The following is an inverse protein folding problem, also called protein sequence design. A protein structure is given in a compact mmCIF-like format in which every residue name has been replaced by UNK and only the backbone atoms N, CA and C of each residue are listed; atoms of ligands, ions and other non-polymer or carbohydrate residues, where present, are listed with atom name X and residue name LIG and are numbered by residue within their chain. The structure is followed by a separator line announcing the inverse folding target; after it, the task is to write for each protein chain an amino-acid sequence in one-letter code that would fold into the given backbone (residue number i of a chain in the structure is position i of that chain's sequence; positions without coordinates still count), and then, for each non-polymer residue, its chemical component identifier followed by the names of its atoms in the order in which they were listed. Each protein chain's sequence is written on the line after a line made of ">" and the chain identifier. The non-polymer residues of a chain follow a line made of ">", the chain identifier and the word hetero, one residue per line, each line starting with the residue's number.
data_IF_823467878100
#
_entry.id   IF_823467878100
#
_cell.length_a   1.000
_cell.length_b   1.000
_cell.length_c   1.000
_cell.angle_alpha   90.00
_cell.angle_beta   90.00
_cell.angle_gamma   90.00
#
_symmetry.space_group_name_H-M   'P 1'
#
loop_
_entity.id
_entity.type
_entity.pdbx_description
1 polymer ?
#
# COMPACT_ATOMS: atom_id res chain seq x y z
N UNK A 1 -14.76 -6.95 -38.96
CA UNK A 1 -14.32 -6.80 -38.17
C UNK A 1 -14.78 -7.63 -36.97
N UNK A 2 -13.77 -8.54 -36.53
CA UNK A 2 -13.80 -9.53 -35.77
C UNK A 2 -13.89 -8.73 -34.00
N UNK A 3 -15.17 -9.40 -33.61
CA UNK A 3 -15.58 -8.72 -31.87
C UNK A 3 -14.89 -9.58 -31.56
N UNK A 4 -14.77 -8.87 -30.11
CA UNK A 4 -15.06 -9.92 -28.43
C UNK A 4 -15.79 -10.37 -28.21
N UNK A 5 -15.91 -11.74 -27.30
CA UNK A 5 -16.63 -12.33 -26.51
C UNK A 5 -16.15 -12.02 -25.37
N UNK A 6 -17.40 -11.07 -24.37
CA UNK A 6 -17.10 -10.58 -22.91
C UNK A 6 -18.19 -11.54 -21.94
N UNK A 7 -16.92 -12.07 -21.36
CA UNK A 7 -17.59 -13.52 -20.43
C UNK A 7 -17.96 -12.30 -18.97
N UNK A 8 -19.23 -12.41 -18.10
CA UNK A 8 -19.36 -11.38 -17.10
C UNK A 8 -19.32 -12.45 -16.12
N UNK A 9 -18.30 -12.35 -14.72
CA UNK A 9 -19.25 -13.29 -13.77
C UNK A 9 -20.13 -13.67 -12.91
N UNK A 10 -19.91 -14.91 -12.64
CA UNK A 10 -21.28 -15.35 -11.78
C UNK A 10 -21.59 -14.46 -10.78
N UNK A 11 -21.06 -13.40 -10.10
CA UNK A 11 -21.00 -12.14 -9.07
C UNK A 11 -20.18 -12.57 -7.69
N UNK A 12 -20.11 -14.15 -7.49
CA UNK A 12 -19.40 -14.36 -6.56
C UNK A 12 -18.02 -14.28 -6.80
N UNK A 13 -17.44 -13.91 -5.84
CA UNK A 13 -15.58 -13.96 -5.74
C UNK A 13 -15.40 -14.98 -5.40
N UNK A 14 -16.41 -16.10 -4.72
CA UNK A 14 -15.97 -17.93 -4.17
C UNK A 14 -15.56 -18.41 -5.44
N UNK A 15 -16.46 -17.92 -6.56
CA UNK A 15 -16.22 -18.82 -7.73
C UNK A 15 -15.48 -18.62 -8.96
N UNK A 16 -14.98 -17.37 -8.65
CA UNK A 16 -14.00 -16.43 -9.65
C UNK A 16 -13.32 -17.38 -10.45
N UNK A 17 -12.45 -18.34 -9.57
CA UNK A 17 -11.58 -19.19 -10.56
C UNK A 17 -12.19 -20.14 -11.30
N UNK A 18 -13.33 -20.77 -11.25
CA UNK A 18 -14.14 -21.60 -11.96
C UNK A 18 -14.73 -20.61 -13.30
N UNK A 19 -15.26 -19.96 -13.16
CA UNK A 19 -15.28 -18.62 -14.06
C UNK A 19 -14.25 -18.10 -15.01
N UNK A 20 -13.35 -18.36 -14.47
CA UNK A 20 -11.96 -17.83 -15.18
C UNK A 20 -11.57 -19.28 -16.75
N UNK A 21 -11.68 -20.34 -15.37
CA UNK A 21 -11.70 -21.89 -16.09
C UNK A 21 -13.12 -22.17 -17.20
N UNK A 22 -13.90 -21.72 -16.90
CA UNK A 22 -15.32 -21.71 -17.60
C UNK A 22 -15.16 -20.78 -19.17
N UNK A 23 -14.47 -19.73 -19.13
CA UNK A 23 -14.79 -18.82 -20.02
C UNK A 23 -13.59 -19.00 -20.93
N UNK A 24 -12.63 -19.42 -20.79
CA UNK A 24 -11.32 -19.83 -21.48
C UNK A 24 -10.33 -18.49 -22.21
N UNK A 25 -10.88 -17.40 -21.72
CA UNK A 25 -10.59 -15.98 -21.93
C UNK A 25 -9.45 -16.14 -22.64
N UNK A 26 -9.14 -15.71 -23.71
CA UNK A 26 -7.89 -15.41 -24.61
C UNK A 26 -7.01 -13.87 -23.68
N UNK A 27 -7.86 -13.03 -22.93
CA UNK A 27 -7.44 -11.57 -22.54
C UNK A 27 -8.21 -11.81 -21.15
N UNK A 28 -7.34 -11.58 -20.33
CA UNK A 28 -7.53 -11.34 -18.83
C UNK A 28 -7.35 -10.08 -18.62
N UNK A 29 -8.56 -9.21 -17.96
CA UNK A 29 -7.83 -8.10 -17.26
C UNK A 29 -8.48 -7.91 -15.75
N UNK A 30 -8.06 -7.46 -14.91
CA UNK A 30 -7.89 -7.82 -13.48
C UNK A 30 -7.04 -6.23 -12.45
N UNK A 31 -7.34 -6.82 -11.40
CA UNK A 31 -6.70 -6.09 -10.55
C UNK A 31 -5.98 -6.58 -9.34
N UNK A 32 -4.94 -6.05 -8.30
CA UNK A 32 -3.51 -6.84 -7.97
C UNK A 32 -4.37 -7.56 -6.95
N UNK A 33 -5.42 -7.20 -6.19
CA UNK A 33 -6.30 -8.15 -5.52
C UNK A 33 -6.32 -9.54 -5.86
N UNK A 34 -7.10 -9.48 -7.33
CA UNK A 34 -7.28 -10.88 -7.54
C UNK A 34 -6.55 -11.15 -7.94
N UNK A 35 -5.17 -10.73 -8.43
CA UNK A 35 -3.69 -11.64 -8.72
C UNK A 35 -3.18 -11.83 -7.42
N UNK A 36 -2.74 -11.15 -6.31
CA UNK A 36 -2.44 -11.88 -5.20
C UNK A 36 -3.05 -12.91 -4.63
N UNK A 37 -4.85 -12.98 -4.62
CA UNK A 37 -5.47 -14.14 -4.21
C UNK A 37 -5.11 -15.10 -4.43
N UNK A 38 -4.80 -15.66 -6.24
CA UNK A 38 -4.76 -16.47 -7.36
C UNK A 38 -3.31 -17.00 -6.95
N UNK A 39 -2.39 -16.31 -6.53
CA UNK A 39 -1.11 -16.22 -6.63
C UNK A 39 -1.05 -17.41 -5.12
N UNK A 40 -1.53 -16.61 -3.94
CA UNK A 40 -1.44 -17.23 -2.69
C UNK A 40 -2.19 -18.17 -2.40
N UNK A 41 -3.64 -18.82 -3.36
CA UNK A 41 -4.14 -19.86 -3.24
C UNK A 41 -3.09 -21.12 -3.85
N UNK A 42 -2.75 -20.44 -5.10
CA UNK A 42 -1.42 -22.14 -6.07
C UNK A 42 -0.35 -22.17 -5.04
N UNK A 43 0.28 -20.42 -4.09
CA UNK A 43 1.72 -21.08 -3.18
C UNK A 43 1.19 -22.02 -1.88
N UNK A 44 0.04 -21.67 -1.48
CA UNK A 44 -0.45 -22.43 -0.58
C UNK A 44 -0.78 -23.59 -0.70
N UNK A 45 -1.22 -24.36 -2.33
CA UNK A 45 -1.37 -25.60 -2.48
C UNK A 45 0.38 -26.43 -2.99
N UNK A 46 1.47 -25.04 -3.36
CA UNK A 46 2.22 -25.59 -3.09
C UNK A 46 3.07 -26.01 -2.12
N UNK A 47 3.15 -25.52 -1.10
CA UNK A 47 3.53 -25.79 0.48
C UNK A 47 3.14 -26.82 0.55
N UNK A 48 1.91 -27.57 0.22
CA UNK A 48 1.23 -28.75 0.86
C UNK A 48 1.90 -29.71 -0.37
N UNK A 49 2.46 -29.87 -1.29
CA UNK A 49 2.82 -30.85 -2.15
C UNK A 49 4.11 -31.07 -1.35
N UNK A 50 4.06 -32.71 -2.54
CA UNK A 50 5.39 -32.77 -1.70
C UNK A 50 6.47 -32.53 -2.35
N UNK A 51 7.92 -32.97 -1.37
CA UNK A 51 8.97 -31.87 -1.82
C UNK A 51 9.63 -32.65 -2.71
N UNK A 52 9.24 -33.48 -3.52
CA UNK A 52 10.16 -33.71 -4.90
C UNK A 52 9.34 -32.32 -5.87
N UNK A 53 8.06 -32.35 -5.77
CA UNK A 53 7.23 -31.53 -6.86
C UNK A 53 7.60 -30.24 -5.97
N UNK A 54 7.97 -29.83 -4.79
CA UNK A 54 8.32 -28.63 -4.49
C UNK A 54 9.53 -28.25 -4.81
N UNK A 55 10.57 -29.29 -5.03
CA UNK A 55 11.58 -29.19 -5.58
C UNK A 55 11.65 -28.69 -7.11
N UNK A 56 11.09 -29.44 -8.11
CA UNK A 56 11.12 -29.60 -8.92
C UNK A 56 10.38 -28.62 -10.07
N UNK A 57 9.14 -27.99 -9.03
CA UNK A 57 8.92 -26.66 -9.28
C UNK A 57 9.69 -25.54 -9.56
N UNK A 58 10.18 -25.59 -8.39
CA UNK A 58 11.42 -24.46 -8.00
C UNK A 58 12.58 -24.56 -9.11
N UNK A 59 12.77 -25.23 -9.39
CA UNK A 59 13.95 -25.36 -10.60
C UNK A 59 13.69 -25.36 -11.63
N UNK A 60 12.19 -25.63 -12.02
CA UNK A 60 11.87 -25.33 -13.51
C UNK A 60 11.51 -23.40 -13.39
N UNK A 61 10.36 -23.07 -12.60
CA UNK A 61 10.60 -21.86 -12.41
C UNK A 61 11.70 -20.96 -12.21
N UNK A 62 12.71 -20.95 -11.67
CA UNK A 62 14.22 -20.48 -11.89
C UNK A 62 14.90 -21.05 -12.98
N UNK A 63 14.90 -21.77 -14.00
CA UNK A 63 15.40 -21.78 -15.25
C UNK A 63 14.64 -21.15 -16.05
N UNK A 64 13.24 -21.18 -15.93
CA UNK A 64 12.66 -19.91 -17.20
C UNK A 64 12.80 -18.64 -17.02
N UNK A 65 13.33 -18.24 -15.35
CA UNK A 65 13.17 -17.21 -14.59
C UNK A 65 14.25 -16.23 -15.39
N UNK A 66 15.96 -17.32 -15.38
CA UNK A 66 17.07 -16.78 -16.10
C UNK A 66 16.96 -17.06 -17.27
N UNK A 67 15.95 -17.15 -18.41
CA UNK A 67 15.68 -17.85 -19.88
C UNK A 67 15.11 -16.40 -20.55
N UNK A 68 14.21 -15.60 -19.17
CA UNK A 68 13.23 -14.81 -19.82
C UNK A 68 14.22 -13.80 -19.13
N UNK A 69 15.12 -13.43 -18.80
CA UNK A 69 16.44 -12.26 -18.53
C UNK A 69 17.27 -12.14 -19.61
N UNK A 70 17.73 -13.67 -20.28
CA UNK A 70 18.68 -13.87 -20.77
C UNK A 70 18.29 -13.47 -22.26
N UNK A 71 17.33 -14.27 -22.52
CA UNK A 71 16.36 -14.18 -24.19
C UNK A 71 15.36 -13.32 -24.73
N UNK A 72 14.73 -12.72 -23.56
CA UNK A 72 13.15 -12.04 -23.42
C UNK A 72 12.20 -13.33 -23.98
N UNK A 73 12.51 -14.30 -23.95
CA UNK A 73 11.72 -15.37 -24.47
C UNK A 73 11.17 -16.21 -23.52
N UNK A 74 10.31 -17.48 -23.29
CA UNK A 74 9.89 -18.29 -22.36
C UNK A 74 10.59 -19.74 -23.38
N UNK A 75 11.42 -19.84 -22.86
CA UNK A 75 10.97 -21.71 -23.54
C UNK A 75 10.77 -22.80 -23.07
N UNK A 76 10.13 -23.41 -24.09
CA UNK A 76 8.93 -24.03 -23.62
C UNK A 76 8.82 -25.26 -23.03
N UNK A 77 10.49 -26.03 -22.53
CA UNK A 77 10.61 -27.19 -22.11
C UNK A 77 9.92 -27.76 -21.08
N UNK A 78 10.08 -26.09 -20.15
CA UNK A 78 9.08 -26.19 -18.86
C UNK A 78 7.92 -26.23 -18.41
N UNK A 79 6.90 -26.02 -19.69
CA UNK A 79 6.23 -25.54 -19.76
C UNK A 79 4.74 -26.90 -19.23
N UNK A 80 5.62 -28.03 -19.30
CA UNK A 80 4.49 -29.26 -18.88
C UNK A 80 4.54 -29.01 -17.07
N UNK A 81 5.48 -28.59 -16.24
CA UNK A 81 5.32 -28.27 -14.52
C UNK A 81 4.10 -26.90 -14.89
N UNK A 82 4.42 -26.27 -15.35
CA UNK A 82 2.87 -25.44 -15.19
C UNK A 82 1.74 -25.02 -15.73
N UNK A 83 1.16 -26.40 -16.67
CA UNK A 83 0.30 -26.55 -17.17
C UNK A 83 -0.97 -27.04 -16.19
N UNK A 84 -0.94 -26.81 -15.26
CA UNK A 84 -1.63 -26.92 -14.05
C UNK A 84 -2.06 -25.51 -13.62
N UNK A 85 -1.24 -24.97 -13.16
CA UNK A 85 -1.83 -23.24 -13.09
C UNK A 85 -2.45 -22.63 -14.40
N UNK A 86 -1.50 -23.08 -15.72
CA UNK A 86 -1.96 -22.47 -16.82
C UNK A 86 -3.61 -22.66 -17.28
N UNK A 87 -4.24 -24.31 -16.66
CA UNK A 87 -4.88 -24.91 -17.16
C UNK A 87 -6.47 -24.12 -15.84
N UNK A 88 -5.53 -23.87 -15.11
CA UNK A 88 -6.72 -23.05 -13.92
C UNK A 88 -6.66 -21.42 -13.97
N UNK A 89 -6.02 -21.03 -14.64
CA UNK A 89 -6.26 -19.43 -15.32
C UNK A 89 -6.83 -19.73 -16.98
N UNK A 90 -7.43 -20.70 -16.91
CA UNK A 90 -8.02 -20.66 -18.40
C UNK A 90 -7.30 -20.29 -19.90
N UNK A 91 -5.94 -20.98 -19.57
CA UNK A 91 -4.97 -21.17 -20.69
C UNK A 91 -5.07 -19.42 -21.24
N UNK A 92 -4.51 -18.38 -20.77
CA UNK A 92 -4.55 -16.50 -21.36
C UNK A 92 -3.48 -16.76 -22.24
N UNK A 93 -3.94 -16.16 -23.39
CA UNK A 93 -3.06 -15.44 -24.07
C UNK A 93 -2.41 -14.22 -23.83
N UNK A 94 -3.09 -12.92 -23.32
CA UNK A 94 -2.48 -12.13 -22.34
C UNK A 94 -3.07 -11.85 -21.43
N UNK A 95 -2.37 -11.03 -19.91
CA UNK A 95 -3.11 -10.77 -18.57
C UNK A 95 -3.16 -9.05 -18.51
N UNK A 96 -3.94 -8.93 -18.45
CA UNK A 96 -3.81 -7.00 -17.96
C UNK A 96 -3.79 -7.03 -16.39
N UNK A 97 -2.81 -6.10 -15.43
CA UNK A 97 -3.61 -5.74 -14.00
C UNK A 97 -3.48 -3.91 -14.32
N UNK A 98 -4.24 -3.32 -13.44
CA UNK A 98 -3.95 -2.05 -13.36
C UNK A 98 -5.00 -1.86 -12.18
N UNK A 99 -5.35 -0.33 -12.24
CA UNK A 99 -5.89 0.40 -11.04
C UNK A 99 -5.12 0.46 -9.37
N UNK A 100 -3.92 -0.37 -9.06
CA UNK A 100 -3.12 -0.21 -7.65
C UNK A 100 -1.75 -1.06 -8.05
N UNK A 101 -0.34 -0.62 -7.09
CA UNK A 101 0.39 -1.51 -7.50
C UNK A 101 0.10 -2.78 -7.23
N UNK A 102 0.77 -3.28 -7.91
CA UNK A 102 1.07 -5.15 -7.81
C UNK A 102 2.16 -5.65 -7.16
N UNK A 103 2.80 -6.42 -6.42
CA UNK A 103 3.86 -6.89 -6.17
C UNK A 103 5.23 -7.24 -7.20
N UNK A 104 6.19 -7.05 -6.82
CA UNK A 104 6.93 -7.40 -8.24
C UNK A 104 7.11 -9.03 -8.14
N UNK A 105 7.03 -9.92 -7.13
CA UNK A 105 7.03 -11.16 -6.71
C UNK A 105 5.79 -12.17 -7.54
N UNK A 106 4.68 -11.22 -7.45
CA UNK A 106 3.62 -11.62 -7.83
C UNK A 106 3.34 -11.78 -9.24
N UNK A 107 3.89 -10.65 -10.37
CA UNK A 107 3.80 -9.93 -11.49
C UNK A 107 5.03 -11.10 -12.49
N UNK A 108 6.25 -11.38 -11.37
CA UNK A 108 7.40 -12.35 -11.77
C UNK A 108 6.56 -13.99 -11.87
N UNK A 109 5.71 -14.14 -11.31
CA UNK A 109 5.10 -15.35 -10.98
C UNK A 109 4.03 -15.70 -11.98
N UNK A 110 3.59 -14.29 -12.39
CA UNK A 110 2.56 -14.73 -13.51
C UNK A 110 3.01 -14.81 -14.99
N UNK A 111 4.02 -13.66 -15.04
CA UNK A 111 5.07 -13.75 -16.12
C UNK A 111 5.55 -14.96 -16.76
N UNK A 112 5.81 -16.21 -15.38
CA UNK A 112 7.01 -17.35 -15.55
C UNK A 112 5.86 -18.76 -15.54
N UNK A 113 4.57 -18.71 -15.09
CA UNK A 113 3.86 -19.47 -15.08
C UNK A 113 2.62 -19.89 -15.82
N UNK A 114 2.48 -18.38 -16.07
CA UNK A 114 0.69 -18.32 -16.97
C UNK A 114 1.15 -18.98 -18.40
N UNK A 115 2.13 -18.56 -18.93
CA UNK A 115 2.21 -19.02 -20.42
C UNK A 115 1.79 -17.78 -21.11
N UNK A 116 1.00 -16.54 -20.15
CA UNK A 116 0.74 -15.54 -21.29
C UNK A 116 1.81 -14.43 -20.98
N UNK A 117 1.52 -13.32 -22.14
CA UNK A 117 2.22 -11.94 -22.17
C UNK A 117 1.27 -11.23 -20.40
N UNK A 118 2.35 -10.79 -19.77
CA UNK A 118 1.40 -10.17 -18.37
C UNK A 118 1.98 -8.63 -18.81
N UNK A 119 0.73 -7.59 -18.46
CA UNK A 119 1.08 -6.26 -18.65
C UNK A 119 0.38 -5.52 -17.20
N UNK A 120 1.35 -4.38 -16.93
CA UNK A 120 0.79 -3.40 -16.01
C UNK A 120 0.13 -2.15 -16.89
N UNK A 121 -0.69 -1.87 -16.59
CA UNK A 121 -1.54 -0.80 -16.97
C UNK A 121 -1.88 0.29 -16.20
N UNK A 122 -0.82 1.79 -15.76
CA UNK A 122 -0.95 2.61 -14.53
C UNK A 122 -1.71 3.63 -15.56
N UNK A 123 -2.90 3.78 -15.58
CA UNK A 123 -3.71 4.92 -15.39
C UNK A 123 -5.01 5.35 -14.61
N UNK A 124 -5.60 6.69 -15.05
CA UNK A 124 -6.85 6.80 -14.06
C UNK A 124 -7.80 7.19 -15.01
N UNK A 125 -8.85 7.68 -14.16
CA UNK A 125 -10.05 8.21 -14.29
C UNK A 125 -9.93 9.82 -15.70
N UNK A 126 -9.22 10.46 -14.92
CA UNK A 126 -8.64 11.96 -15.42
C UNK A 126 -7.72 11.56 -16.36
N UNK A 127 -7.18 10.68 -16.96
CA UNK A 127 -6.31 10.59 -17.79
C UNK A 127 -6.86 9.31 -19.11
N UNK A 128 -7.73 9.06 -18.95
CA UNK A 128 -8.55 8.12 -20.01
C UNK A 128 -7.57 6.98 -21.08
N UNK A 129 -7.37 6.66 -20.01
CA UNK A 129 -6.29 5.46 -20.61
C UNK A 129 -4.92 6.05 -21.32
N UNK A 130 -4.37 7.39 -21.70
CA UNK A 130 -3.27 7.70 -21.26
C UNK A 130 -2.43 7.52 -19.96
N UNK A 131 -1.29 7.17 -20.07
CA UNK A 131 -0.45 6.80 -19.16
C UNK A 131 0.73 5.80 -19.31
N UNK A 132 1.14 4.98 -17.84
CA UNK A 132 2.38 3.91 -18.26
C UNK A 132 2.37 2.64 -18.28
N UNK A 133 2.75 1.72 -19.41
CA UNK A 133 2.37 0.19 -19.72
C UNK A 133 3.77 -0.20 -19.72
N UNK A 134 3.51 -1.22 -19.23
CA UNK A 134 5.10 -2.46 -19.63
C UNK A 134 5.09 -3.35 -20.32
N UNK A 135 6.06 -3.66 -21.19
CA UNK A 135 6.29 -4.46 -22.38
C UNK A 135 6.40 -5.87 -21.63
N UNK A 136 5.77 -6.94 -22.28
CA UNK A 136 5.65 -8.36 -21.81
C UNK A 136 6.99 -8.68 -22.42
N UNK A 137 7.70 -9.34 -21.44
CA UNK A 137 9.52 -9.84 -21.47
C UNK A 137 10.21 -8.72 -21.47
N UNK A 138 10.16 -7.78 -21.37
CA UNK A 138 11.28 -6.42 -21.33
C UNK A 138 12.23 -6.77 -19.85
N UNK A 139 13.54 -7.40 -20.24
CA UNK A 139 14.22 -7.13 -18.88
C UNK A 139 14.28 -5.09 -18.37
N UNK A 140 13.53 -5.54 -17.47
CA UNK A 140 13.07 -4.47 -16.25
C UNK A 140 14.52 -4.59 -15.28
N UNK A 141 14.71 -2.73 -15.19
CA UNK A 141 15.83 -2.66 -13.98
C UNK A 141 15.10 -2.79 -12.34
N UNK A 142 14.13 -2.80 -12.57
CA UNK A 142 13.26 -3.32 -11.04
C UNK A 142 12.29 -4.30 -11.25
N UNK A 143 11.13 -4.93 -10.88
CA UNK A 143 10.45 -5.59 -10.49
C UNK A 143 9.28 -5.11 -10.38
N UNK A 144 9.23 -3.88 -9.76
CA UNK A 144 8.26 -3.10 -9.63
C UNK A 144 7.81 -2.16 -10.76
N UNK A 145 8.38 -1.70 -11.82
CA UNK A 145 8.41 -0.99 -12.45
C UNK A 145 7.19 -1.39 -13.19
N UNK A 146 6.49 -0.27 -13.49
CA UNK A 146 4.98 -0.42 -13.96
C UNK A 146 5.21 0.24 -15.66
N UNK A 147 6.29 0.65 -16.03
CA UNK A 147 6.60 0.50 -17.57
C UNK A 147 6.75 1.94 -17.80
N UNK A 148 6.81 2.38 -19.36
CA UNK A 148 6.72 3.32 -20.27
C UNK A 148 5.72 3.94 -20.44
N UNK A 149 5.76 5.32 -20.72
CA UNK A 149 4.84 6.18 -21.49
C UNK A 149 4.35 6.02 -22.32
N UNK A 150 2.77 5.60 -22.90
CA UNK A 150 2.20 5.42 -23.90
C UNK A 150 2.08 6.26 -25.26
N UNK A 151 2.74 5.35 -26.05
CA UNK A 151 2.81 6.42 -27.69
C UNK A 151 2.00 7.23 -27.60
N UNK A 152 0.68 7.48 -27.28
CA UNK A 152 0.24 8.77 -27.53
C UNK A 152 0.11 9.58 -26.42
N UNK A 153 0.97 9.67 -25.54
CA UNK A 153 1.32 10.77 -24.14
C UNK A 153 2.57 11.23 -23.89
N UNK A 154 2.68 12.21 -23.89
CA UNK A 154 3.89 13.10 -23.11
C UNK A 154 3.83 12.54 -21.82
N UNK A 155 5.01 12.47 -21.24
CA UNK A 155 4.93 12.09 -19.38
C UNK A 155 6.26 12.94 -18.97
N UNK A 156 5.92 13.96 -18.12
CA UNK A 156 8.03 14.56 -17.14
C UNK A 156 7.64 13.85 -15.78
N UNK A 157 7.84 13.93 -14.82
CA UNK A 157 8.62 13.99 -13.58
C UNK A 157 8.89 15.60 -12.98
N UNK A 158 8.14 16.31 -11.66
CA UNK A 158 8.12 17.46 -11.27
C UNK A 158 8.97 17.13 -9.92
N UNK A 159 9.72 17.80 -9.30
CA UNK A 159 10.04 18.36 -8.01
C UNK A 159 9.25 18.37 -6.92
N UNK A 160 9.60 17.33 -6.15
CA UNK A 160 8.39 17.61 -4.55
C UNK A 160 9.14 17.00 -3.62
N UNK A 161 10.25 17.70 -3.85
CA UNK A 161 11.35 17.58 -2.32
C UNK A 161 10.15 17.95 -1.17
N UNK A 162 9.64 19.37 -1.67
CA UNK A 162 8.33 19.59 -0.50
C UNK A 162 7.59 18.44 0.34
N UNK A 163 7.28 17.51 -0.61
CA UNK A 163 6.54 16.19 -0.16
C UNK A 163 7.24 14.83 0.19
N UNK A 164 8.47 14.43 0.01
CA UNK A 164 9.34 13.66 -0.34
C UNK A 164 11.07 13.94 0.05
N UNK A 165 11.54 12.65 0.76
CA UNK A 165 13.26 12.88 0.57
C UNK A 165 13.35 12.66 -0.46
N UNK A 166 12.95 12.94 -1.82
CA UNK A 166 13.58 12.73 -2.98
C UNK A 166 14.19 13.98 -3.75
N UNK A 167 14.68 14.12 -4.53
CA UNK A 167 14.71 15.44 -5.64
C UNK A 167 15.05 14.48 -7.06
N UNK A 168 14.82 15.47 -8.07
CA UNK A 168 14.92 14.85 -9.56
C UNK A 168 16.55 14.56 -9.31
N UNK A 169 17.57 14.57 -8.93
CA UNK A 169 18.33 14.28 -9.18
C UNK A 169 19.13 12.62 -8.60
N UNK A 170 17.85 11.66 -7.44
CA UNK A 170 17.55 10.56 -7.53
C UNK A 170 16.84 9.93 -8.79
N UNK A 171 16.29 10.86 -9.80
CA UNK A 171 15.44 10.57 -11.04
C UNK A 171 14.25 10.51 -10.25
N UNK A 172 13.49 11.05 -8.66
CA UNK A 172 12.44 10.96 -8.73
C UNK A 172 11.73 12.22 -8.72
N UNK A 173 10.04 11.83 -8.72
CA UNK A 173 9.51 13.31 -8.71
C UNK A 173 7.99 12.77 -9.05
N UNK A 174 6.50 13.94 -8.84
CA UNK A 174 5.56 13.48 -9.28
C UNK A 174 5.41 13.41 -11.07
N UNK A 175 4.37 12.45 -11.44
CA UNK A 175 4.39 12.16 -12.67
C UNK A 175 3.26 13.30 -13.06
N UNK A 176 3.48 13.62 -14.00
CA UNK A 176 2.45 14.47 -15.08
C UNK A 176 2.56 13.77 -16.05
N UNK A 177 1.38 13.45 -16.67
CA UNK A 177 0.86 13.20 -17.80
C UNK A 177 0.28 14.45 -18.85
N UNK A 178 0.31 14.49 -20.13
CA UNK A 178 -0.31 15.06 -21.23
C UNK A 178 -0.73 14.24 -22.39
N UNK A 179 -1.59 14.58 -22.87
CA UNK A 179 -2.24 13.32 -24.12
C UNK A 179 -3.48 13.36 -24.21
N UNK A 180 -4.11 12.48 -25.22
CA UNK A 180 -5.54 12.63 -25.82
C UNK A 180 -6.63 11.91 -24.87
N UNK A 181 -5.99 11.73 -24.08
CA UNK A 181 -6.95 10.74 -23.07
C UNK A 181 -7.63 11.56 -21.98
N UNK A 182 -6.37 12.51 -21.91
CA UNK A 182 -6.66 13.32 -20.62
C UNK A 182 -7.64 14.35 -20.75
N UNK A 183 -8.85 14.16 -19.66
CA UNK A 183 -10.09 14.77 -19.22
C UNK A 183 -10.02 16.27 -19.15
N UNK A 184 -10.92 17.24 -20.08
CA UNK A 184 -11.24 18.50 -19.85
C UNK A 184 -11.12 19.60 -18.66
N UNK A 185 -11.80 17.91 -17.35
CA UNK A 185 -11.64 18.71 -16.31
C UNK A 185 -13.16 17.96 -15.34
N UNK A 186 -13.07 18.32 -14.28
CA UNK A 186 -13.91 17.90 -13.20
C UNK A 186 -15.42 19.01 -13.69
N UNK A 187 -16.55 18.42 -13.70
CA UNK A 187 -17.76 18.58 -13.93
C UNK A 187 -18.37 19.10 -12.58
N UNK A 188 -18.39 20.62 -12.28
CA UNK A 188 -19.00 21.06 -10.90
C UNK A 188 -20.73 20.31 -10.93
N UNK A 189 -21.23 20.03 -10.28
CA UNK A 189 -22.83 19.84 -9.96
C UNK A 189 -23.01 18.94 -11.07
N UNK A 190 -24.42 18.62 -11.49
CA UNK A 190 -25.30 17.74 -12.56
C UNK A 190 -25.12 18.00 -13.99
N UNK A 191 -24.41 19.89 -14.09
CA UNK A 191 -24.75 20.43 -15.47
C UNK A 191 -23.55 21.45 -15.43
N UNK A 192 -22.83 21.64 -14.43
CA UNK A 192 -22.12 22.96 -13.90
C UNK A 192 -20.98 23.06 -14.86
N UNK A 193 -19.95 24.01 -14.33
CA UNK A 193 -18.52 24.63 -15.68
C UNK A 193 -17.56 23.53 -15.07
N UNK A 194 -16.99 23.61 -16.34
CA UNK A 194 -15.74 22.33 -16.39
C UNK A 194 -14.72 23.55 -15.47
N UNK A 195 -13.77 22.55 -14.34
CA UNK A 195 -13.17 23.18 -13.61
C UNK A 195 -11.59 22.26 -14.28
N UNK A 196 -10.94 22.94 -14.89
CA UNK A 196 -9.81 22.55 -15.61
C UNK A 196 -8.79 21.81 -14.74
N UNK A 197 -8.21 20.58 -15.09
CA UNK A 197 -7.50 19.80 -14.24
C UNK A 197 -5.81 20.03 -15.01
N UNK A 198 -5.49 20.57 -16.14
CA UNK A 198 -4.36 20.66 -17.07
C UNK A 198 -3.78 21.92 -16.53
N UNK A 199 -2.36 22.12 -16.24
CA UNK A 199 -1.89 23.37 -16.00
C UNK A 199 -1.61 23.82 -17.67
N UNK A 200 -0.98 25.17 -17.37
CA UNK A 200 -0.85 26.00 -18.80
C UNK A 200 0.00 25.12 -19.48
N UNK A 201 0.52 24.33 -19.89
CA UNK A 201 1.39 23.55 -20.57
C UNK A 201 0.32 22.10 -21.31
N UNK A 202 -0.78 21.90 -20.72
CA UNK A 202 -1.30 20.75 -20.74
C UNK A 202 -0.80 19.48 -20.05
N UNK A 203 -0.49 19.51 -19.19
CA UNK A 203 -0.22 18.40 -18.36
C UNK A 203 -1.25 18.46 -17.10
N UNK A 204 -1.63 17.55 -16.98
CA UNK A 204 -2.31 16.79 -15.90
C UNK A 204 -1.49 16.22 -14.74
N UNK A 205 -1.46 16.93 -13.38
CA UNK A 205 -1.00 16.43 -12.05
C UNK A 205 -1.12 15.25 -11.86
N UNK A 206 -0.90 14.02 -11.36
CA UNK A 206 -0.89 12.60 -11.28
C UNK A 206 -1.43 12.52 -9.63
N UNK A 207 -0.73 13.36 -8.66
CA UNK A 207 -0.50 13.29 -7.15
C UNK A 207 0.49 12.14 -6.67
N UNK A 208 1.45 11.63 -7.89
CA UNK A 208 1.74 9.70 -7.63
C UNK A 208 3.23 10.72 -8.23
N UNK A 209 3.83 10.12 -6.74
CA UNK A 209 5.39 10.06 -6.82
C UNK A 209 5.94 8.78 -7.87
N UNK A 210 6.96 8.87 -8.70
CA UNK A 210 7.44 7.91 -9.50
C UNK A 210 8.84 8.11 -9.57
N UNK A 211 9.80 6.91 -9.27
CA UNK A 211 10.80 6.97 -10.16
C UNK A 211 11.15 6.12 -11.73
N UNK A 212 11.92 7.23 -12.22
CA UNK A 212 12.61 7.23 -13.45
C UNK A 212 13.46 6.31 -13.57
N UNK A 213 13.74 5.32 -14.68
CA UNK A 213 15.26 4.70 -14.90
C UNK A 213 15.52 5.58 -15.86
N UNK A 214 16.79 4.98 -16.17
CA UNK A 214 18.06 5.04 -17.54
C UNK A 214 17.04 4.85 -18.75
N UNK A 215 16.39 3.63 -18.91
CA UNK A 215 15.92 3.51 -20.17
C UNK A 215 14.32 4.45 -20.26
N UNK A 216 13.46 4.98 -19.45
CA UNK A 216 12.58 5.72 -19.51
C UNK A 216 11.42 5.09 -18.89
N UNK A 217 11.31 4.04 -18.40
CA UNK A 217 10.48 3.14 -17.65
C UNK A 217 10.60 3.87 -16.26
N UNK A 218 9.42 3.84 -15.44
CA UNK A 218 8.92 3.74 -14.73
C UNK A 218 8.87 3.11 -13.37
N UNK A 219 9.14 3.27 -12.03
CA UNK A 219 8.32 2.27 -10.81
C UNK A 219 7.23 3.76 -9.93
N UNK A 220 6.08 3.37 -9.91
CA UNK A 220 4.99 3.93 -8.86
C UNK A 220 5.95 3.70 -7.26
N UNK A 221 6.18 5.29 -6.26
CA UNK A 221 6.66 4.93 -5.26
C UNK A 221 5.35 4.99 -4.30
N UNK A 222 4.78 6.06 -4.69
CA UNK A 222 3.42 6.44 -3.19
C UNK A 222 2.67 7.32 -3.41
N UNK A 223 1.43 8.14 -3.16
CA UNK A 223 0.68 8.70 -3.77
C UNK A 223 1.31 10.33 -2.66
N UNK A 224 1.54 11.12 -2.95
CA UNK A 224 1.93 12.73 -3.17
C UNK A 224 0.84 13.18 -1.72
N UNK A 225 -0.29 13.00 -1.97
CA UNK A 225 -1.22 13.28 -1.17
C UNK A 225 -1.50 12.43 0.02
N UNK A 226 -0.90 11.50 0.24
CA UNK A 226 -1.12 10.60 1.71
C UNK A 226 0.50 10.55 2.08
N UNK A 227 1.40 11.20 2.16
CA UNK A 227 2.27 11.66 2.80
C UNK A 227 2.35 12.79 3.73
N UNK A 228 2.83 12.97 5.11
CA UNK A 228 3.15 13.70 5.71
C UNK A 228 4.62 13.86 6.34
N UNK A 229 5.10 15.27 6.37
CA UNK A 229 6.09 15.28 6.99
C UNK A 229 5.87 16.06 8.32
N UNK A 230 6.57 14.75 9.34
CA UNK A 230 6.17 14.53 10.56
C UNK A 230 7.78 16.26 11.51
N UNK A 231 7.21 16.25 12.74
CA UNK A 231 7.67 17.52 13.25
C UNK A 231 9.05 17.46 13.32
N UNK A 232 10.08 16.35 13.11
CA UNK A 232 11.45 16.27 12.97
C UNK A 232 11.60 15.83 11.66
N UNK A 233 11.08 16.40 10.97
CA UNK A 233 11.03 16.51 9.09
C UNK A 233 11.30 15.29 8.50
N UNK A 234 10.88 14.08 9.17
CA UNK A 234 11.01 12.90 8.16
C UNK A 234 9.62 12.85 7.69
N UNK A 235 9.36 12.03 6.19
CA UNK A 235 7.85 11.94 5.57
C UNK A 235 7.62 10.65 5.87
N UNK A 236 6.13 10.47 6.13
CA UNK A 236 5.29 9.08 6.70
C UNK A 236 4.77 8.42 5.55
N UNK A 237 4.58 7.85 5.12
CA UNK A 237 3.40 7.36 3.95
C UNK A 237 2.55 6.48 4.80
N UNK A 238 1.39 7.11 4.80
CA UNK A 238 0.18 6.41 5.07
C UNK A 238 -0.45 5.12 5.08
N UNK A 239 -0.49 5.25 3.45
CA UNK A 239 -0.82 4.07 2.81
C UNK A 239 0.14 3.08 3.23
N UNK A 240 1.31 3.30 3.45
CA UNK A 240 2.32 1.63 3.69
C UNK A 240 1.82 1.58 4.81
N UNK A 241 1.74 2.13 6.14
CA UNK A 241 1.78 1.76 7.25
C UNK A 241 0.16 0.82 7.56
N UNK A 242 -0.87 1.51 6.58
CA UNK A 242 -2.19 0.74 6.62
C UNK A 242 -2.17 -0.32 5.59
N UNK A 243 -1.42 -0.45 4.97
CA UNK A 243 -0.66 -1.94 4.46
C UNK A 243 -0.09 -2.72 4.83
N UNK A 244 0.79 -2.34 5.75
CA UNK A 244 1.51 -3.19 6.31
C UNK A 244 0.62 -3.94 7.66
N UNK A 245 -0.39 -2.95 8.68
CA UNK A 245 -1.01 -3.22 9.42
C UNK A 245 -2.43 -4.17 9.01
N UNK A 246 -2.63 -3.88 7.56
CA UNK A 246 -3.48 -4.97 7.10
C UNK A 246 -3.21 -6.41 6.62
N UNK A 247 -2.02 -6.03 6.67
CA UNK A 247 -1.54 -7.71 6.23
C UNK A 247 -1.18 -8.73 7.93
N UNK A 248 -1.53 -7.83 8.52
CA UNK A 248 -1.68 -9.44 9.88
C UNK A 248 -3.51 -9.69 10.25
N UNK A 249 -3.79 -11.01 10.47
CA UNK A 249 -4.91 -11.93 10.10
C UNK A 249 -5.81 -11.07 10.91
N UNK A 250 -5.78 -10.20 12.39
CA UNK A 250 -6.45 -9.71 13.02
C UNK A 250 -7.19 -8.17 12.70
N UNK A 251 -6.02 -7.67 11.68
CA UNK A 251 -6.62 -6.30 11.69
C UNK A 251 -7.26 -6.59 10.34
N UNK A 252 -8.62 -6.42 10.30
CA UNK A 252 -9.40 -6.20 8.98
C UNK A 252 -8.80 -5.02 8.06
N UNK A 253 -9.06 -3.92 8.86
CA UNK A 253 -9.14 -2.39 7.80
C UNK A 253 -8.62 -1.43 9.09
N UNK A 254 -7.61 -0.72 8.12
CA UNK A 254 -7.12 0.57 9.16
C UNK A 254 -7.15 2.06 8.26
N UNK A 255 -6.71 2.89 8.79
CA UNK A 255 -7.34 4.45 8.47
C UNK A 255 -5.67 4.82 9.13
N UNK A 256 -4.83 5.46 8.57
CA UNK A 256 -3.47 6.27 8.98
C UNK A 256 -3.91 7.51 9.04
N UNK A 257 -3.55 8.48 10.07
CA UNK A 257 -3.24 9.79 10.03
C UNK A 257 -2.06 10.17 10.78
N UNK A 258 -1.80 11.58 9.88
CA UNK A 258 -0.50 11.88 10.65
C UNK A 258 -0.64 13.49 10.18
N UNK A 259 -0.26 14.39 11.35
CA UNK A 259 -0.14 16.23 11.12
C UNK A 259 1.45 16.78 11.58
N UNK A 260 1.64 17.47 10.63
CA UNK A 260 3.42 17.53 10.58
C UNK A 260 3.45 18.26 11.74
N UNK A 261 2.93 18.95 13.08
CA UNK A 261 3.35 19.62 14.25
C UNK A 261 3.45 18.31 15.28
N UNK A 262 3.14 16.79 14.77
CA UNK A 262 3.27 15.33 15.46
C UNK A 262 4.86 14.90 15.06
N UNK A 263 4.84 13.93 16.00
CA UNK A 263 5.95 13.27 16.01
C UNK A 263 6.27 11.96 15.42
N UNK A 264 5.19 11.20 15.44
CA UNK A 264 4.34 10.09 15.13
C UNK A 264 3.07 9.43 14.43
N UNK A 265 2.29 9.18 13.42
CA UNK A 265 1.17 9.39 13.18
C UNK A 265 -0.10 8.50 14.44
N UNK A 266 -1.21 8.46 14.02
CA UNK A 266 -2.33 7.46 14.67
C UNK A 266 -2.86 6.60 13.79
N UNK A 267 -3.61 5.68 14.20
CA UNK A 267 -4.27 4.71 13.02
C UNK A 267 -5.89 4.69 13.87
N UNK A 268 -7.01 4.51 12.94
CA UNK A 268 -8.39 3.62 13.25
C UNK A 268 -7.86 2.30 12.79
N UNK A 269 -8.43 1.44 13.79
CA UNK A 269 -8.24 -0.12 13.13
C UNK A 269 -9.78 -0.64 13.54
N UNK A 270 -9.86 -1.43 12.42
CA UNK A 270 -10.80 -2.81 12.94
C UNK A 270 -10.48 -3.81 12.79
N UNK A 271 -10.46 -4.79 14.20
CA UNK A 271 -10.19 -6.01 13.99
C UNK A 271 -10.91 -7.32 14.17
N UNK A 272 -10.59 -8.29 13.73
CA UNK A 272 -11.52 -9.66 13.62
C UNK A 272 -11.51 -10.17 14.98
N UNK A 273 -12.70 -10.04 15.44
CA UNK A 273 -13.38 -10.46 16.66
C UNK A 273 -13.03 -12.04 16.94
N UNK A 274 -13.14 -12.75 15.53
CA UNK A 274 -13.35 -14.15 15.66
C UNK A 274 -11.57 -14.54 16.57
N UNK A 275 -10.79 -13.75 15.72
CA UNK A 275 -9.47 -14.06 16.01
C UNK A 275 -8.71 -12.96 16.87
N UNK A 276 -9.00 -12.28 17.48
CA UNK A 276 -8.68 -11.72 18.97
C UNK A 276 -9.68 -12.22 19.88
N UNK A 277 -10.64 -12.97 20.17
CA UNK A 277 -11.10 -13.93 20.97
C UNK A 277 -10.06 -15.27 20.82
N UNK A 278 -9.34 -16.01 19.96
CA UNK A 278 -8.59 -16.81 20.30
C UNK A 278 -7.13 -16.37 20.90
N UNK A 279 -7.04 -14.83 20.37
CA UNK A 279 -5.69 -14.29 21.19
C UNK A 279 -5.46 -13.85 22.73
N UNK A 280 -6.72 -13.16 23.08
CA UNK A 280 -6.94 -12.76 24.28
C UNK A 280 -8.25 -13.44 25.07
N UNK A 281 -8.84 -14.23 24.28
CA UNK A 281 -10.21 -14.75 25.01
C UNK A 281 -11.32 -14.23 25.20
N UNK A 282 -12.45 -14.94 24.89
CA UNK A 282 -13.57 -14.00 24.62
C UNK A 282 -14.36 -13.37 25.81
N UNK A 283 -13.64 -13.22 27.47
CA UNK A 283 -14.25 -12.70 28.21
C UNK A 283 -13.31 -10.97 27.88
N UNK A 284 -12.54 -11.06 27.05
CA UNK A 284 -11.83 -9.68 27.43
C UNK A 284 -12.98 -9.17 26.17
N UNK A 285 -13.03 -9.50 24.76
CA UNK A 285 -13.67 -9.24 24.12
C UNK A 285 -15.09 -8.56 24.46
N UNK A 286 -15.70 -9.57 24.90
CA UNK A 286 -17.01 -9.41 25.38
C UNK A 286 -17.60 -7.99 26.45
N UNK A 287 -16.36 -7.67 27.97
CA UNK A 287 -16.02 -6.86 28.16
C UNK A 287 -15.80 -5.37 27.50
N UNK A 288 -14.79 -5.72 26.23
CA UNK A 288 -14.31 -4.36 25.47
C UNK A 288 -15.98 -3.87 24.54
N UNK A 289 -16.63 -4.92 24.05
CA UNK A 289 -17.66 -4.42 23.66
C UNK A 289 -18.86 -4.01 24.78
N UNK A 290 -18.65 -4.16 25.87
CA UNK A 290 -19.65 -3.79 27.10
C UNK A 290 -18.65 -2.43 27.71
N UNK A 291 -17.80 -1.66 26.80
CA UNK A 291 -16.94 -0.58 27.18
C UNK A 291 -16.63 -0.34 28.26
N UNK A 292 -16.08 -1.76 28.98
CA UNK A 292 -15.13 -1.86 30.20
C UNK A 292 -13.30 -1.33 29.94
N UNK A 293 -13.54 -0.13 30.59
CA UNK A 293 -12.12 0.40 30.24
C UNK A 293 -10.48 -0.52 30.62
N UNK A 294 -10.67 -1.65 31.46
CA UNK A 294 -10.14 -2.70 31.65
C UNK A 294 -9.67 -3.23 30.27
N UNK A 295 -10.80 -3.82 29.64
CA UNK A 295 -10.96 -4.20 27.93
C UNK A 295 -10.15 -3.58 27.27
N UNK A 296 -10.99 -2.20 27.34
CA UNK A 296 -10.18 -1.31 26.03
C UNK A 296 -8.42 -1.22 26.08
N UNK A 297 -8.34 -1.00 27.51
CA UNK A 297 -6.83 -0.55 27.77
C UNK A 297 -5.53 -1.64 27.44
N UNK A 298 -6.52 -3.15 27.63
CA UNK A 298 -5.41 -4.77 26.98
C UNK A 298 -5.80 -4.60 25.94
N UNK A 299 -7.09 -4.45 25.04
CA UNK A 299 -6.71 -4.55 23.78
C UNK A 299 -6.32 -3.42 23.02
N UNK A 300 -6.25 -2.16 23.27
CA UNK A 300 -5.14 -1.37 22.97
C UNK A 300 -4.01 -1.29 22.66
N UNK A 301 -3.05 -1.74 24.35
CA UNK A 301 -1.73 -2.34 24.03
C UNK A 301 -1.53 -3.60 23.51
N UNK A 302 -2.52 -4.64 23.28
CA UNK A 302 -2.38 -5.73 21.91
C UNK A 302 -1.63 -4.81 20.80
N UNK A 303 -2.92 -3.82 20.02
CA UNK A 303 -2.55 -3.44 18.98
C UNK A 303 -1.72 -2.72 18.99
N UNK A 304 -1.22 -1.14 20.09
CA UNK A 304 0.56 -1.26 19.85
C UNK A 304 1.46 -1.87 19.91
N UNK A 305 1.17 -3.00 20.69
CA UNK A 305 2.71 -4.12 20.23
C UNK A 305 2.58 -4.73 18.99
N UNK A 306 1.67 -5.12 18.53
CA UNK A 306 1.45 -6.02 17.42
C UNK A 306 1.96 -5.05 16.37
N UNK A 307 0.98 -3.78 16.38
CA UNK A 307 1.48 -2.90 15.05
C UNK A 307 3.15 -2.43 15.09
N UNK A 308 3.42 -2.23 16.19
CA UNK A 308 5.24 -1.84 16.23
C UNK A 308 5.80 -3.06 16.17
N UNK A 309 5.47 -4.59 15.64
CA UNK A 309 5.77 -5.70 15.24
C UNK A 309 5.77 -5.91 13.79
N UNK A 310 4.63 -5.22 12.89
CA UNK A 310 4.12 -5.30 11.81
C UNK A 310 4.57 -4.14 10.87
N UNK A 311 4.76 -3.37 11.70
CA UNK A 311 5.36 -2.28 10.83
C UNK A 311 6.90 -2.51 10.59
N UNK A 312 7.85 -3.05 11.38
CA UNK A 312 9.10 -3.06 11.01
C UNK A 312 8.90 -4.43 10.73
N UNK A 313 8.71 -4.95 10.85
CA UNK A 313 8.14 -6.34 9.54
C UNK A 313 8.49 -5.88 8.39
N UNK A 314 7.57 -4.96 8.22
CA UNK A 314 7.39 -4.75 6.89
C UNK A 314 8.41 -3.75 6.61
N UNK A 315 9.49 -3.82 7.18
CA UNK A 315 10.32 -2.78 6.66
C UNK A 315 10.76 -1.30 6.83
N UNK A 316 9.44 -0.77 7.30
CA UNK A 316 9.14 0.58 7.72
C UNK A 316 9.77 1.37 9.16
N UNK A 317 10.81 2.40 9.31
CA UNK A 317 11.32 2.63 10.00
C UNK A 317 10.40 3.55 11.39
N UNK A 318 10.90 3.47 12.22
CA UNK A 318 9.97 3.68 14.10
C UNK A 318 9.14 4.89 13.75
N UNK A 319 9.54 5.76 13.21
CA UNK A 319 8.59 6.92 13.22
C UNK A 319 7.51 6.54 12.26
N UNK A 320 7.24 5.74 11.74
CA UNK A 320 5.90 5.18 10.72
C UNK A 320 5.06 4.21 11.76
N UNK A 321 5.49 4.11 13.06
CA UNK A 321 4.28 3.23 14.23
C UNK A 321 3.49 4.40 14.45
N UNK A 322 2.49 4.18 14.43
CA UNK A 322 1.42 4.81 15.01
C UNK A 322 1.79 4.72 16.37
N UNK A 323 1.25 6.16 17.52
CA UNK A 323 1.69 5.69 18.81
C UNK A 323 0.16 5.48 19.43
N UNK A 324 -0.75 5.54 18.80
CA UNK A 324 -2.26 5.56 19.65
C UNK A 324 -2.94 4.84 17.96
N UNK A 325 -4.04 3.84 18.84
CA UNK A 325 -4.95 3.05 17.75
C UNK A 325 -6.33 3.36 18.55
N UNK A 326 -7.17 3.38 17.68
CA UNK A 326 -8.48 4.01 17.74
C UNK A 326 -9.15 2.73 17.49
N UNK A 327 -9.40 1.59 18.33
CA UNK A 327 -10.18 -0.08 17.92
C UNK A 327 -11.44 0.14 18.18
N UNK A 328 -12.07 -0.59 16.56
CA UNK A 328 -13.00 -1.14 16.36
C UNK A 328 -12.94 -2.21 16.37
N UNK A 329 -14.34 -3.22 16.27
CA UNK A 329 -14.52 -4.93 16.55
C UNK A 329 -15.43 -4.95 15.14
N UNK A 330 -14.96 -5.51 14.04
CA UNK A 330 -16.16 -6.85 12.99
C UNK A 330 -16.01 -5.46 12.23
N UNK A 331 -16.11 -3.78 11.56
CA UNK A 331 -16.41 -2.95 11.29
C UNK A 331 -15.67 -3.03 9.95
N UNK A 332 -16.74 -3.39 8.64
CA UNK A 332 -16.41 -3.19 6.58
C UNK A 332 -16.71 -2.03 6.92
N UNK A 333 -16.06 -0.74 6.46
CA UNK A 333 -15.81 0.52 6.43
C UNK A 333 -15.97 0.62 4.68
N UNK A 334 -15.95 -1.08 3.89
CA UNK A 334 -15.34 -0.87 2.81
C UNK A 334 -17.22 -0.95 1.89
N UNK A 335 -17.95 -1.54 2.76
CA UNK A 335 -19.36 -0.84 2.22
C UNK A 335 -20.13 0.37 2.41
N UNK A 336 -19.21 1.64 2.54
CA UNK A 336 -19.62 2.66 2.72
C UNK A 336 -19.29 3.56 1.89
N UNK A 337 -19.84 4.04 0.90
CA UNK A 337 -19.19 4.66 -0.72
C UNK A 337 -18.54 5.94 -0.20
N UNK A 338 -19.21 6.32 1.32
CA UNK A 338 -18.61 7.96 1.26
C UNK A 338 -16.54 7.83 1.56
N UNK A 339 -16.50 6.41 2.52
CA UNK A 339 -15.34 6.18 2.65
C UNK A 339 -14.12 5.14 1.73
N UNK A 340 -15.18 4.45 0.70
CA UNK A 340 -14.26 3.74 -0.29
C UNK A 340 -15.13 4.31 -1.30
N UNK A 341 -14.08 4.27 -2.26
CA UNK A 341 -14.41 4.35 -4.30
C UNK A 341 -15.35 2.85 -4.45
N UNK A 342 -16.21 2.36 -4.91
CA UNK A 342 -16.91 1.71 -5.44
C UNK A 342 -15.66 0.77 -6.26
N UNK A 343 -14.38 0.90 -6.42
CA UNK A 343 -13.36 0.06 -6.71
C UNK A 343 -12.23 -0.08 -5.72
N UNK A 344 -13.27 0.32 -4.02
CA UNK A 344 -12.51 -0.26 -3.27
C UNK A 344 -11.60 0.44 -2.91
N UNK A 345 -10.98 1.76 -3.00
CA UNK A 345 -10.27 2.47 -2.74
C UNK A 345 -10.81 3.35 -1.35
N UNK A 346 -9.65 3.68 -0.48
CA UNK A 346 -9.80 4.36 1.14
C UNK A 346 -10.22 5.89 0.53
N UNK A 347 -10.79 6.38 0.90
CA UNK A 347 -11.28 7.66 0.71
C UNK A 347 -11.21 8.90 2.60
N UNK A 348 -9.03 8.88 2.34
CA UNK A 348 -8.93 9.32 4.01
C UNK A 348 -9.62 10.52 4.19
N UNK A 349 -9.18 11.59 3.54
CA UNK A 349 -10.22 13.15 3.41
C UNK A 349 -11.77 12.89 4.19
N UNK A 350 -12.44 12.38 3.38
CA UNK A 350 -14.30 12.20 4.15
C UNK A 350 -13.97 11.29 5.36
N UNK A 351 -13.25 10.27 5.24
CA UNK A 351 -13.05 9.22 6.51
C UNK A 351 -12.88 9.70 7.74
N UNK A 352 -12.01 11.11 7.76
CA UNK A 352 -11.05 11.82 9.11
C UNK A 352 -12.23 12.84 9.26
N UNK A 353 -12.82 13.30 8.38
CA UNK A 353 -13.86 14.19 8.34
C UNK A 353 -15.07 13.96 8.97
N UNK A 354 -15.65 12.27 8.79
CA UNK A 354 -16.80 11.37 9.44
C UNK A 354 -16.27 11.29 11.25
N UNK A 355 -14.60 11.20 11.57
CA UNK A 355 -14.38 11.04 12.91
C UNK A 355 -13.28 12.19 13.16
N UNK A 356 -13.82 13.12 13.38
CA UNK A 356 -12.55 13.90 13.63
C UNK A 356 -13.10 14.70 15.64
N UNK A 357 -13.92 13.38 15.60
CA UNK A 357 -13.71 13.50 17.52
C UNK A 357 -13.02 12.57 18.14
N UNK A 358 -13.29 11.03 17.83
CA UNK A 358 -12.34 10.17 17.79
C UNK A 358 -11.17 10.43 17.25
N UNK A 359 -10.54 10.97 16.22
CA UNK A 359 -9.21 11.30 16.12
C UNK A 359 -8.15 12.60 17.33
N UNK A 360 -9.38 13.62 17.52
CA UNK A 360 -8.88 14.07 18.38
C UNK A 360 -8.89 13.56 19.88
N UNK A 361 -9.44 12.50 20.03
CA UNK A 361 -9.52 11.76 21.22
C UNK A 361 -7.96 11.00 21.22
N UNK A 362 -7.52 10.42 20.08
CA UNK A 362 -6.24 9.59 20.16
C UNK A 362 -5.46 10.98 20.37
N UNK A 363 -5.45 11.97 19.69
CA UNK A 363 -4.21 12.87 19.60
C UNK A 363 -3.94 13.43 21.23
N UNK A 364 -5.09 13.57 21.92
CA UNK A 364 -4.99 13.77 23.05
C UNK A 364 -4.44 12.75 24.31
N UNK A 365 -4.58 11.58 23.45
CA UNK A 365 -4.46 9.80 24.28
C UNK A 365 -2.07 9.74 23.50
N UNK A 366 -2.05 10.28 22.61
CA UNK A 366 -0.61 10.32 22.42
C UNK A 366 -0.13 11.43 23.02
N UNK A 367 -0.17 12.90 23.55
CA UNK A 367 0.22 13.54 24.41
C UNK A 367 -0.09 13.31 25.45
N UNK A 368 -0.93 12.39 26.35
CA UNK A 368 -0.55 12.10 27.94
C UNK A 368 0.57 10.74 28.12
N UNK A 369 0.35 10.00 26.76
CA UNK A 369 1.44 9.21 26.52
C UNK A 369 3.05 10.04 26.71
N UNK A 370 3.27 10.40 25.70
CA UNK A 370 4.65 11.32 25.70
C UNK A 370 4.75 12.15 27.08
N UNK A 371 3.76 13.13 27.56
CA UNK A 371 3.81 13.89 28.77
C UNK A 371 4.35 12.80 30.44
N UNK A 372 3.65 11.58 30.27
CA UNK A 372 4.25 10.46 30.83
C UNK A 372 5.52 9.84 31.08
N UNK A 373 6.24 9.95 29.46
CA UNK A 373 7.44 9.15 29.46
C UNK A 373 8.68 10.37 30.44
N UNK A 374 8.29 11.48 29.91
CA UNK A 374 9.04 12.51 30.68
C UNK A 374 8.69 12.52 32.29
N UNK A 375 9.74 11.99 33.01
CA UNK A 375 9.67 11.78 34.51
C UNK A 375 9.84 13.74 34.77
N UNK A 376 8.99 14.32 35.55
CA UNK A 376 9.15 15.45 36.12
C UNK A 376 10.51 15.16 36.67
N UNK A 377 11.63 15.25 36.24
CA UNK A 377 12.59 15.37 37.12
C UNK A 377 12.93 16.42 38.20
N UNK A 378 12.51 16.38 39.52
CA UNK A 378 12.50 17.15 39.97
C UNK A 378 14.24 17.36 40.05
N UNK A 379 14.72 19.03 39.42
CA UNK A 379 15.77 19.66 39.30
C UNK A 379 16.44 19.58 40.48
N UNK A 380 16.51 18.97 41.79
CA UNK A 380 17.16 18.88 42.63
C UNK A 380 18.86 18.71 42.81
N UNK A 381 18.99 17.92 41.52
CA UNK A 381 20.55 17.39 41.10
C UNK A 381 20.99 19.07 40.24
N UNK A 382 20.41 19.59 39.84
CA UNK A 382 21.04 20.87 38.91
C UNK A 382 20.52 21.57 39.74
N UNK A 383 20.04 21.79 41.16
CA UNK A 383 19.76 22.98 42.18
C UNK A 383 20.80 22.29 43.26
N UNK A 384 21.31 21.10 43.54
CA UNK A 384 22.46 20.91 44.02
C UNK A 384 23.36 21.29 43.72
N UNK A 385 23.71 21.59 42.25
CA UNK A 385 24.89 21.30 41.85
C UNK A 385 25.28 22.73 41.65
N UNK A 386 24.19 23.69 41.40
CA UNK A 386 24.14 25.47 41.16
C UNK A 386 25.05 26.09 42.96
N UNK A 387 23.96 24.89 43.81
CA UNK A 387 24.14 25.58 45.19
C UNK A 387 25.64 25.04 45.55
N UNK A 388 26.35 24.02 44.96
CA UNK A 388 27.38 24.01 45.73
C UNK A 388 28.64 24.74 44.56
N UNK A 389 28.23 25.01 43.75
CA UNK A 389 28.99 25.56 42.57
C UNK A 389 29.28 27.27 42.72
N UNK A 390 28.13 27.80 43.40
CA UNK A 390 27.95 29.07 44.32
C UNK A 390 28.38 28.42 45.81
N UNK A 391 28.61 27.68 46.35
CA UNK A 391 29.22 27.92 47.77
C UNK A 391 30.86 28.03 47.52
N UNK A 392 31.10 26.78 46.51
CA UNK A 392 32.95 27.03 46.58
C UNK A 392 33.53 28.28 45.65
N UNK A 393 32.61 29.09 44.75
CA UNK A 393 33.18 30.15 44.47
C UNK A 393 32.77 30.93 45.93
N UNK A 394 31.84 31.31 46.69
CA UNK A 394 32.07 32.13 47.99
C UNK A 394 32.80 31.43 48.37
N UNK A 395 33.69 30.52 49.01
CA UNK A 395 34.46 29.96 49.40
C UNK A 395 36.22 30.72 48.72
N UNK A 396 36.11 30.66 47.54
CA UNK A 396 37.40 30.96 46.36
C UNK A 396 37.35 32.81 47.17
N UNK A 397 36.23 33.85 47.00
CA UNK A 397 36.35 35.18 47.05
C UNK A 397 36.55 35.26 48.47
N UNK A 398 36.73 34.70 49.69
CA UNK A 398 36.99 34.61 50.48
C UNK A 398 38.91 34.90 51.44
N UNK A 399 39.62 34.91 49.96
CA UNK A 399 40.71 34.80 50.66
C UNK A 399 41.61 35.70 50.02
#
# INVERSE_FOLDING_TARGET
>A
MKGYLIYYSSGNVKNLTKDIQMSNCALMVGVPRVYVKIYNTIMDKMTQASPVARTVFKIAFNLKKIDLKLHGQRQHFTDAVFKSIQKALGNPQTMICGSAALPGKVREFFEITSGAKFHIGYTMSETGGSGLVNYANYNYNSPNQIGFSTDHCEAKIVDRSDKCEFTLEDNVGELKIKGPGVAKGYIDGKWGKIQPIVDSEGFFSTGDLVRVYPDGAASFIRRVGLVVKLQHGEFVDLEAIEAALEGSPVIMQAFAHGEPDKTAPVCFVSLDSNILKQKLGEEIVNRFKAHDSAAINQIEQFVCKEGDEIIRKAGLKGFNVPKAYKVLLDVDWSQNQEFYTPSQKKKHGPFIKAHQSQLKQLWELVEQRENKVIPKKSNLKLFVLIAFVLFVFALLMMK
#
